data_IF_005014583232
#
_entry.id   IF_005014583232
#
_cell.length_a   1.000
_cell.length_b   1.000
_cell.length_c   1.000
_cell.angle_alpha   90.00
_cell.angle_beta   90.00
_cell.angle_gamma   90.00
#
_symmetry.space_group_name_H-M   'P 1'
#
loop_
_entity.id
_entity.type
_entity.pdbx_description
1 polymer ?
#
# COMPACT_ATOMS: atom_id res chain seq x y z
N UNK A 1 -11.32 1.87 5.49
CA UNK A 1 -10.98 0.56 4.74
C UNK A 1 -9.83 0.65 3.68
N UNK A 2 -8.45 -0.31 3.16
CA UNK A 2 -7.31 -0.12 2.56
C UNK A 2 -7.73 -1.01 1.27
N UNK A 3 -7.83 -0.95 -0.23
CA UNK A 3 -7.33 -1.36 -1.05
C UNK A 3 -8.70 -1.99 -1.40
N UNK A 4 -9.85 -1.65 -1.09
CA UNK A 4 -11.09 -2.32 -1.00
C UNK A 4 -11.40 -3.41 -1.95
N UNK A 5 -11.52 -4.43 -2.22
CA UNK A 5 -11.75 -5.39 -2.50
C UNK A 5 -13.75 -5.83 -2.63
N UNK A 6 -14.21 -6.65 -3.72
CA UNK A 6 -15.41 -6.05 -4.16
C UNK A 6 -16.37 -6.89 -2.56
N UNK A 7 -17.35 -5.77 -2.68
CA UNK A 7 -18.39 -5.88 -1.68
C UNK A 7 -19.34 -6.63 -2.01
N UNK A 8 -19.12 -8.08 -1.76
CA UNK A 8 -19.83 -9.25 -1.64
C UNK A 8 -20.70 -9.05 -0.17
N UNK A 9 -22.15 -10.01 -0.11
CA UNK A 9 -22.55 -10.12 1.11
C UNK A 9 -21.96 -10.64 1.92
N UNK A 10 -20.83 -11.37 1.87
CA UNK A 10 -20.06 -12.13 3.24
C UNK A 10 -19.30 -10.70 3.27
N UNK A 11 -18.54 -10.01 2.63
CA UNK A 11 -17.23 -9.04 3.19
C UNK A 11 -18.76 -7.95 3.43
N UNK A 12 -19.87 -7.61 3.34
CA UNK A 12 -20.28 -6.64 3.71
C UNK A 12 -21.13 -7.20 5.28
N UNK A 13 -21.39 -8.41 5.46
CA UNK A 13 -21.75 -9.19 6.55
C UNK A 13 -20.38 -8.90 7.73
N UNK A 14 -19.13 -9.26 7.12
CA UNK A 14 -18.06 -8.69 7.75
C UNK A 14 -17.84 -7.46 8.33
N UNK A 15 -17.76 -6.29 7.55
CA UNK A 15 -18.23 -5.01 8.38
C UNK A 15 -18.91 -4.76 8.87
N UNK A 16 -19.96 -5.03 8.75
CA UNK A 16 -21.52 -4.72 9.66
C UNK A 16 -20.91 -5.56 11.18
N UNK A 17 -20.77 -6.86 11.42
CA UNK A 17 -20.01 -7.64 12.33
C UNK A 17 -18.85 -6.68 13.05
N UNK A 18 -18.30 -5.58 12.58
CA UNK A 18 -17.41 -5.03 12.83
C UNK A 18 -17.72 -3.44 13.51
N UNK A 19 -19.46 -3.40 13.49
CA UNK A 19 -19.96 -1.77 13.82
C UNK A 19 -20.39 -1.62 12.25
N UNK A 20 -19.98 -2.08 11.03
CA UNK A 20 -20.65 -1.07 9.84
C UNK A 20 -20.21 0.14 9.66
N UNK A 21 -19.45 0.94 10.72
CA UNK A 21 -19.21 2.77 10.27
C UNK A 21 -18.09 2.38 9.62
N UNK A 22 -18.14 2.74 8.23
CA UNK A 22 -16.82 3.05 7.46
C UNK A 22 -16.79 4.15 7.18
N UNK A 23 -15.38 5.14 7.79
CA UNK A 23 -15.46 6.25 7.31
C UNK A 23 -14.22 6.75 6.29
N UNK A 24 -13.18 6.03 6.46
CA UNK A 24 -12.64 6.65 5.57
C UNK A 24 -12.08 5.00 3.96
N UNK A 25 -11.87 5.53 2.98
CA UNK A 25 -12.31 4.58 1.86
C UNK A 25 -10.87 4.93 0.98
N UNK A 26 -9.80 4.16 1.74
CA UNK A 26 -7.97 4.13 0.90
C UNK A 26 -8.27 3.63 -0.46
N UNK A 27 -7.63 4.53 -1.16
CA UNK A 27 -7.14 3.91 -2.54
C UNK A 27 -5.73 4.34 -2.14
N UNK A 28 -4.96 3.51 -2.28
CA UNK A 28 -3.62 4.00 -1.89
C UNK A 28 -2.43 4.36 -2.71
N UNK A 29 -3.03 3.79 -4.37
CA UNK A 29 -2.02 4.02 -4.81
C UNK A 29 -3.01 4.13 -6.51
N UNK A 30 -2.21 4.17 -7.59
CA UNK A 30 -2.77 4.36 -9.12
C UNK A 30 -3.69 2.93 -9.57
N UNK A 31 -3.06 1.65 -8.78
CA UNK A 31 -3.57 0.50 -9.46
C UNK A 31 -4.23 -0.03 -8.31
N UNK A 32 -4.75 0.09 -6.87
CA UNK A 32 -5.70 -0.86 -5.98
C UNK A 32 -6.71 0.50 -5.89
N UNK A 33 -7.64 0.39 -7.28
CA UNK A 33 -8.85 1.30 -6.70
C UNK A 33 -10.40 0.90 -7.03
N UNK A 34 -9.85 -0.59 -7.89
CA UNK A 34 -11.11 -0.75 -8.67
C UNK A 34 -12.33 -0.66 -7.59
N UNK A 35 -12.27 -1.07 -6.33
CA UNK A 35 -14.28 -0.89 -6.14
C UNK A 35 -14.37 -0.09 -5.35
N UNK A 36 -13.42 0.74 -5.21
CA UNK A 36 -13.79 2.24 -4.33
C UNK A 36 -15.58 3.03 -4.80
N UNK A 37 -15.73 2.76 -6.10
CA UNK A 37 -16.79 3.24 -6.33
C UNK A 37 -17.90 2.43 -5.51
N UNK A 38 -18.37 1.36 -6.23
CA UNK A 38 -18.94 0.31 -4.88
C UNK A 38 -18.82 0.60 -3.45
N UNK A 39 -17.89 0.56 -2.95
CA UNK A 39 -17.77 1.02 -1.58
C UNK A 39 -18.74 2.27 -0.99
N UNK A 40 -18.28 3.32 -2.17
CA UNK A 40 -18.75 4.71 -2.01
C UNK A 40 -20.49 4.54 -1.83
N UNK A 41 -20.31 4.01 -2.68
CA UNK A 41 -21.87 3.95 -3.15
C UNK A 41 -22.89 3.47 -2.01
N UNK A 42 -21.81 2.40 -1.37
CA UNK A 42 -22.63 1.42 -0.15
C UNK A 42 -22.47 2.22 1.16
N UNK A 43 -21.67 3.49 1.49
CA UNK A 43 -20.86 3.96 2.71
C UNK A 43 -20.76 5.48 2.34
N UNK A 44 -21.73 6.40 2.16
CA UNK A 44 -21.86 7.55 1.13
C UNK A 44 -21.44 9.24 1.62
N UNK A 45 -21.51 8.42 3.17
CA UNK A 45 -20.99 9.38 4.25
C UNK A 45 -18.91 9.11 4.40
N UNK A 46 -18.51 7.52 3.70
CA UNK A 46 -17.34 8.00 4.19
C UNK A 46 -16.39 8.81 3.06
N UNK A 47 -14.81 9.00 3.71
CA UNK A 47 -14.40 9.97 2.67
C UNK A 47 -13.43 8.94 1.89
N UNK A 48 -13.21 9.87 0.54
CA UNK A 48 -11.85 8.60 -0.41
C UNK A 48 -10.77 9.36 -0.33
N UNK A 49 -9.37 8.55 0.27
CA UNK A 49 -8.43 8.94 0.50
C UNK A 49 -7.56 8.75 -1.07
N UNK A 50 -6.95 9.36 -1.55
CA UNK A 50 -5.88 8.81 -2.80
C UNK A 50 -4.73 10.10 -3.35
N UNK A 51 -3.78 9.28 -3.54
CA UNK A 51 -2.73 10.17 -4.55
C UNK A 51 -3.52 10.80 -5.74
N UNK A 52 -2.42 11.83 -6.09
CA UNK A 52 -2.97 12.71 -7.49
C UNK A 52 -2.92 11.96 -8.82
N UNK A 53 -3.92 12.27 -9.53
CA UNK A 53 -3.64 11.42 -10.66
C UNK A 53 -4.78 10.19 -10.42
N UNK A 54 -5.08 9.83 -9.39
CA UNK A 54 -6.04 8.58 -9.79
C UNK A 54 -7.53 9.40 -9.95
N UNK A 55 -8.06 10.31 -9.88
CA UNK A 55 -9.22 10.90 -10.10
C UNK A 55 -9.19 10.87 -11.78
N UNK A 56 -8.16 11.66 -12.19
CA UNK A 56 -7.90 11.62 -13.41
C UNK A 56 -8.38 10.27 -14.58
N UNK A 57 -7.29 9.16 -13.93
CA UNK A 57 -7.47 8.22 -14.51
C UNK A 57 -8.57 7.54 -14.39
N UNK A 58 -9.24 7.58 -13.54
CA UNK A 58 -10.98 7.01 -13.20
C UNK A 58 -11.86 7.50 -14.27
N UNK A 59 -11.40 9.08 -14.16
CA UNK A 59 -12.49 9.70 -15.39
C UNK A 59 -12.21 9.14 -16.80
N UNK A 60 -10.94 8.90 -17.03
CA UNK A 60 -10.94 8.29 -18.52
C UNK A 60 -12.20 6.71 -19.17
N UNK A 61 -12.47 5.68 -17.73
CA UNK A 61 -13.17 4.97 -17.63
C UNK A 61 -14.29 4.80 -17.65
N UNK A 62 -15.31 5.12 -18.39
CA UNK A 62 -16.87 5.28 -17.88
C UNK A 62 -17.53 4.45 -17.02
N UNK A 63 -16.69 3.09 -16.47
CA UNK A 63 -17.27 2.28 -15.06
C UNK A 63 -17.20 3.10 -13.68
N UNK A 64 -16.32 3.66 -13.81
CA UNK A 64 -15.16 4.38 -12.53
C UNK A 64 -15.73 5.63 -12.42
N UNK A 65 -16.41 6.33 -13.10
CA UNK A 65 -16.71 7.72 -13.01
C UNK A 65 -17.07 8.21 -11.48
N UNK A 66 -16.36 8.75 -10.95
CA UNK A 66 -16.61 9.35 -9.32
C UNK A 66 -16.83 10.81 -9.50
N UNK A 67 -17.11 11.31 -8.36
CA UNK A 67 -17.84 12.43 -8.35
C UNK A 67 -16.38 13.40 -8.23
N UNK A 68 -15.85 13.19 -7.07
CA UNK A 68 -14.61 13.23 -6.73
C UNK A 68 -14.15 12.80 -5.44
N UNK A 69 -12.50 12.94 -4.95
CA UNK A 69 -11.98 12.60 -3.58
C UNK A 69 -11.88 13.64 -2.96
N UNK A 70 -12.29 13.50 -1.73
CA UNK A 70 -11.99 14.46 -0.35
C UNK A 70 -11.03 14.79 -0.09
N UNK A 71 -10.12 13.74 -0.25
CA UNK A 71 -8.29 14.08 0.70
C UNK A 71 -7.60 13.08 -0.58
N UNK A 72 -7.04 14.46 -1.01
CA UNK A 72 -6.11 14.02 -2.28
C UNK A 72 -4.41 13.97 -2.02
N UNK A 73 -3.70 13.43 -1.96
CA UNK A 73 -2.09 13.79 -1.71
C UNK A 73 -1.50 14.28 -3.34
N UNK A 74 -0.83 15.27 -2.84
CA UNK A 74 -0.24 16.11 -4.28
C UNK A 74 1.18 15.96 -3.96
N UNK A 75 2.19 15.91 -4.97
CA UNK A 75 3.41 16.23 -4.62
C UNK A 75 4.14 17.65 -4.45
N UNK A 76 3.49 18.33 -4.90
CA UNK A 76 4.16 19.67 -4.23
C UNK A 76 2.36 20.58 -3.72
N UNK A 77 2.14 19.91 -2.76
CA UNK A 77 1.30 20.34 -1.38
C UNK A 77 1.37 19.87 -0.19
N UNK A 78 1.37 20.26 1.00
CA UNK A 78 1.07 19.73 1.87
C UNK A 78 0.27 18.68 1.78
N UNK A 79 0.32 17.65 3.25
CA UNK A 79 -0.90 16.97 3.04
C UNK A 79 -2.07 17.15 3.58
N UNK A 80 -3.26 16.97 2.97
CA UNK A 80 -4.94 16.66 3.32
C UNK A 80 -4.74 17.11 4.85
N UNK A 81 -5.50 17.93 5.43
CA UNK A 81 -6.43 17.76 6.61
C UNK A 81 -7.31 16.52 6.50
N UNK A 82 -7.61 16.05 7.41
CA UNK A 82 -8.62 14.84 7.51
C UNK A 82 -9.24 14.89 8.71
N UNK A 83 -8.70 14.65 9.94
CA UNK A 83 -10.11 15.06 11.39
C UNK A 83 -8.68 14.42 11.98
N UNK A 84 -9.18 15.34 13.65
CA UNK A 84 -8.42 14.58 14.77
C UNK A 84 -8.37 13.25 14.72
N UNK A 85 -9.43 12.49 14.90
CA UNK A 85 -9.27 11.61 15.04
C UNK A 85 -8.28 10.45 13.86
N UNK A 86 -8.42 11.35 12.47
CA UNK A 86 -7.34 10.46 11.67
C UNK A 86 -5.93 10.62 12.32
N UNK A 87 -5.24 11.92 12.72
CA UNK A 87 -4.39 12.37 12.76
C UNK A 87 -4.18 11.82 14.20
N UNK A 88 -4.76 11.60 15.05
CA UNK A 88 -4.54 10.45 16.45
C UNK A 88 -4.20 8.76 16.35
N UNK A 89 -4.70 8.29 15.05
CA UNK A 89 -4.24 7.12 15.14
C UNK A 89 -3.68 7.26 13.77
N UNK A 90 -3.26 7.61 12.56
CA UNK A 90 -2.82 7.41 11.55
C UNK A 90 -1.36 8.29 11.21
N UNK A 91 -0.16 8.35 10.20
CA UNK A 91 0.32 8.91 10.18
C UNK A 91 0.19 8.30 8.17
N UNK A 92 0.74 9.03 7.29
CA UNK A 92 0.52 8.75 5.95
C UNK A 92 2.09 9.35 5.33
N UNK A 93 2.68 8.80 4.43
CA UNK A 93 3.44 9.29 3.99
C UNK A 93 3.06 9.33 2.10
N UNK A 94 3.40 9.96 1.40
CA UNK A 94 3.26 9.99 0.20
C UNK A 94 4.14 9.56 -0.62
N UNK A 95 4.35 8.16 -1.07
CA UNK A 95 5.84 8.03 -1.96
C UNK A 95 5.40 8.46 -3.34
N UNK A 96 5.72 9.57 -3.73
CA UNK A 96 5.57 10.34 -5.14
C UNK A 96 6.40 9.76 -5.97
N UNK A 97 7.51 9.66 -5.56
CA UNK A 97 8.64 8.85 -6.17
C UNK A 97 8.08 7.01 -6.75
N UNK A 98 7.56 7.00 -6.45
CA UNK A 98 6.75 5.46 -6.67
C UNK A 98 6.09 5.17 -7.90
N UNK A 99 6.09 3.80 -8.85
CA UNK A 99 5.67 3.83 -9.90
C UNK A 99 4.39 4.24 -9.93
N UNK A 100 3.60 3.80 -9.21
CA UNK A 100 2.04 3.83 -8.97
C UNK A 100 1.93 4.79 -7.80
N UNK A 101 2.83 5.62 -7.46
CA UNK A 101 2.52 6.95 -6.47
C UNK A 101 1.65 6.56 -5.39
N UNK A 102 2.05 5.78 -4.69
CA UNK A 102 1.57 5.23 -3.40
C UNK A 102 1.71 5.95 -2.05
N UNK A 103 0.59 5.62 -1.37
CA UNK A 103 0.38 6.24 0.04
C UNK A 103 0.64 4.87 1.04
N UNK A 104 1.58 5.62 1.77
CA UNK A 104 1.81 4.22 2.75
C UNK A 104 1.44 4.84 4.31
N UNK A 105 0.72 4.01 5.04
CA UNK A 105 -0.18 4.59 6.23
C UNK A 105 0.72 3.43 7.67
N UNK A 106 1.03 4.76 8.91
CA UNK A 106 1.23 3.35 9.81
C UNK A 106 0.05 3.98 10.35
N UNK A 107 -0.88 2.64 10.96
CA UNK A 107 -1.64 2.66 12.14
C UNK A 107 -1.00 2.70 13.81
N UNK A 108 -0.49 4.25 14.31
CA UNK A 108 0.10 4.31 15.44
C UNK A 108 -0.60 3.82 16.13
N UNK A 109 -1.55 3.08 16.70
CA UNK A 109 -1.74 2.57 18.13
C UNK A 109 -1.46 1.04 17.80
N UNK A 110 -1.68 0.11 16.66
CA UNK A 110 -1.34 -1.04 16.86
C UNK A 110 0.33 -1.11 16.30
N UNK A 111 1.29 0.03 16.18
CA UNK A 111 2.40 0.05 15.16
C UNK A 111 2.40 -1.21 13.67
N UNK A 112 1.60 -0.82 13.19
CA UNK A 112 1.15 -1.74 11.97
C UNK A 112 1.61 -0.85 10.30
N UNK A 113 2.45 -0.76 10.00
CA UNK A 113 2.41 -0.26 8.41
C UNK A 113 1.45 -0.59 7.46
N UNK A 114 0.60 -0.03 6.58
CA UNK A 114 -0.20 -0.91 5.31
C UNK A 114 0.43 0.42 4.45
N UNK A 115 0.30 -0.80 3.32
CA UNK A 115 1.07 -0.41 2.13
C UNK A 115 0.07 -1.41 1.04
N UNK A 116 0.60 -0.98 -0.29
CA UNK A 116 -0.06 -1.54 -1.49
C UNK A 116 1.48 -2.33 -1.84
N UNK A 117 2.46 -1.96 -2.66
CA UNK A 117 3.18 -2.38 -3.89
C UNK A 117 4.73 -1.64 -3.04
N UNK A 118 4.82 -1.13 -1.98
CA UNK A 118 5.97 -0.82 -1.43
C UNK A 118 6.89 -1.66 -1.52
N UNK A 119 6.50 -2.92 -0.69
CA UNK A 119 6.58 -4.33 -0.20
C UNK A 119 6.12 -5.49 -0.81
N UNK A 120 6.84 -6.47 -1.20
CA UNK A 120 5.64 -7.63 -1.43
C UNK A 120 6.44 -8.91 -0.54
N UNK A 121 5.25 -9.71 -0.01
CA UNK A 121 5.81 -10.99 1.46
C UNK A 121 5.45 -12.15 0.39
N UNK A 122 5.84 -12.22 -0.73
CA UNK A 122 5.30 -13.92 -1.53
C UNK A 122 6.28 -14.47 -1.09
N UNK A 123 5.09 -15.99 -0.86
CA UNK A 123 4.22 -16.14 -1.73
C UNK A 123 3.09 -15.80 -0.51
N UNK A 124 1.72 -16.04 -1.64
CA UNK A 124 0.35 -15.08 -0.45
C UNK A 124 -0.17 -16.34 0.11
N UNK A 125 0.41 -17.17 1.09
CA UNK A 125 -0.53 -18.55 1.58
C UNK A 125 -1.80 -18.48 2.14
N UNK A 126 -1.79 -17.03 2.88
CA UNK A 126 -3.00 -16.80 3.65
C UNK A 126 -4.34 -15.94 3.12
N UNK A 127 -3.85 -15.57 1.69
CA UNK A 127 -4.70 -14.84 0.69
C UNK A 127 -5.79 -16.22 0.22
N UNK A 128 -5.00 -17.30 -0.44
CA UNK A 128 -5.82 -18.01 -0.96
C UNK A 128 -5.83 -19.38 0.12
N UNK A 129 -5.73 -19.29 1.45
CA UNK A 129 -6.01 -20.71 1.88
C UNK A 129 -7.28 -21.06 2.16
N UNK A 130 -8.43 -20.13 1.91
CA UNK A 130 -9.04 -21.17 2.13
C UNK A 130 -9.94 -21.28 0.00
N UNK A 131 -9.30 -21.09 -0.80
CA UNK A 131 -9.89 -21.29 -1.90
C UNK A 131 -9.43 -22.63 -2.40
N UNK A 132 -10.29 -23.44 -3.21
CA UNK A 132 -10.41 -25.06 -2.63
C UNK A 132 -9.39 -25.23 -4.48
N UNK A 133 -10.01 -24.24 -5.78
CA UNK A 133 -9.16 -24.25 -6.96
C UNK A 133 -8.34 -23.29 -7.03
N UNK A 134 -6.80 -23.90 -6.47
CA UNK A 134 -5.56 -23.33 -6.99
C UNK A 134 -5.02 -23.66 -8.10
N UNK A 135 -5.35 -22.67 -9.33
CA UNK A 135 -4.86 -22.61 -10.64
C UNK A 135 -3.04 -23.02 -10.01
N UNK A 136 -2.45 -24.04 -10.89
CA UNK A 136 -0.72 -24.27 -10.74
C UNK A 136 -0.51 -23.03 -11.19
N UNK A 137 0.72 -22.17 -10.36
CA UNK A 137 1.10 -21.54 -11.06
C UNK A 137 1.98 -21.51 -12.46
N UNK A 138 2.21 -20.54 -12.77
CA UNK A 138 2.87 -21.17 -14.64
C UNK A 138 5.02 -21.06 -14.22
N UNK A 139 5.47 -21.28 -14.84
CA UNK A 139 6.67 -21.34 -15.11
C UNK A 139 7.71 -19.92 -14.74
N UNK A 140 6.91 -18.96 -14.95
CA UNK A 140 7.51 -17.17 -15.41
C UNK A 140 7.15 -17.06 -13.37
N UNK A 141 6.05 -17.31 -13.38
CA UNK A 141 5.31 -16.84 -11.85
C UNK A 141 5.91 -17.30 -10.83
N UNK A 142 6.21 -18.52 -11.04
CA UNK A 142 7.20 -19.82 -10.11
C UNK A 142 8.57 -19.08 -9.60
N UNK A 143 9.26 -18.92 -11.06
CA UNK A 143 10.40 -18.12 -11.03
C UNK A 143 10.68 -16.80 -10.51
N UNK A 144 10.09 -16.03 -10.39
CA UNK A 144 9.68 -14.78 -10.57
C UNK A 144 9.15 -14.53 -8.51
N UNK A 145 8.24 -15.52 -7.62
CA UNK A 145 7.69 -15.27 -6.52
C UNK A 145 9.59 -14.99 -5.78
N UNK A 146 10.17 -15.97 -5.78
CA UNK A 146 11.39 -16.12 -5.11
C UNK A 146 12.58 -14.56 -4.44
N UNK A 147 11.79 -13.97 -5.96
CA UNK A 147 12.61 -12.28 -6.25
C UNK A 147 12.07 -11.75 -5.08
N UNK A 148 10.38 -11.80 -5.08
CA UNK A 148 9.65 -10.95 -4.18
C UNK A 148 9.28 -11.31 -2.70
N UNK A 149 9.92 -12.34 -2.46
CA UNK A 149 10.21 -12.72 -1.10
C UNK A 149 10.85 -11.93 -0.24
N UNK A 150 10.32 -12.17 1.54
CA UNK A 150 11.15 -10.79 2.28
C UNK A 150 12.19 -12.04 2.81
N UNK A 151 12.11 -13.55 2.77
CA UNK A 151 12.50 -14.62 3.73
C UNK A 151 14.25 -14.24 3.54
N UNK A 152 14.46 -14.29 2.46
CA UNK A 152 15.80 -13.80 2.08
C UNK A 152 16.75 -12.82 3.35
N UNK A 153 17.93 -12.74 3.32
CA UNK A 153 18.91 -12.15 4.03
C UNK A 153 19.89 -12.56 3.28
N UNK A 154 20.32 -11.44 2.49
CA UNK A 154 19.90 -10.39 2.26
C UNK A 154 18.72 -10.47 0.93
N UNK A 155 17.52 -9.97 1.54
CA UNK A 155 16.73 -9.51 -0.12
C UNK A 155 17.07 -9.15 -1.61
N UNK A 156 18.43 -9.75 -2.18
CA UNK A 156 19.07 -8.94 -3.41
C UNK A 156 18.03 -8.99 -4.13
N UNK A 157 16.93 -9.97 -4.55
CA UNK A 157 15.67 -9.96 -5.76
C UNK A 157 15.08 -8.91 -5.66
N UNK A 158 14.47 -8.63 -4.12
CA UNK A 158 13.32 -7.67 -3.70
C UNK A 158 14.04 -5.97 -3.52
N UNK A 159 15.55 -6.06 -3.89
CA UNK A 159 16.28 -4.93 -3.79
C UNK A 159 16.41 -4.34 -4.83
N UNK A 160 16.62 -5.48 -5.61
CA UNK A 160 16.64 -4.56 -7.30
C UNK A 160 15.79 -4.31 -8.02
N UNK A 161 14.83 -5.19 -7.47
CA UNK A 161 13.09 -4.83 -8.11
C UNK A 161 12.58 -3.35 -7.00
N UNK A 162 13.11 -3.26 -6.10
CA UNK A 162 12.94 -2.09 -5.62
C UNK A 162 13.40 -0.88 -6.36
N UNK A 163 14.64 -1.21 -6.63
CA UNK A 163 15.56 -0.43 -6.98
C UNK A 163 15.50 0.11 -8.64
N UNK A 164 15.37 -0.90 -9.32
CA UNK A 164 15.42 -0.69 -10.87
C UNK A 164 13.72 -0.33 -11.08
N UNK A 165 12.59 -0.83 -10.64
CA UNK A 165 10.84 -0.79 -10.92
C UNK A 165 10.50 -0.12 -10.26
N UNK A 166 10.03 0.24 -8.67
CA UNK A 166 9.54 1.10 -7.76
C UNK A 166 9.46 1.97 -7.59
N UNK A 167 11.41 2.28 -7.60
CA UNK A 167 11.41 3.88 -7.42
C UNK A 167 11.96 4.30 -8.77
N UNK A 168 11.32 3.91 -10.01
CA UNK A 168 11.64 3.99 -11.34
C UNK A 168 11.07 5.19 -11.80
N UNK A 169 10.06 6.16 -10.97
CA UNK A 169 9.59 7.36 -11.29
C UNK A 169 10.58 8.40 -10.77
N UNK A 170 10.60 8.05 -9.69
CA UNK A 170 11.98 9.40 -9.29
C UNK A 170 12.69 8.83 -8.19
N UNK A 171 13.55 8.29 -8.44
CA UNK A 171 14.62 7.58 -7.24
C UNK A 171 15.07 8.40 -6.15
N UNK A 172 15.04 10.03 -5.91
CA UNK A 172 15.44 10.41 -4.72
C UNK A 172 14.53 11.04 -3.89
N UNK A 173 13.23 11.05 -4.44
CA UNK A 173 12.07 11.09 -4.02
C UNK A 173 11.11 9.91 -3.10
N UNK A 174 11.93 8.70 -4.13
CA UNK A 174 11.57 7.77 -3.41
C UNK A 174 12.53 6.89 -2.17
N UNK A 175 13.76 8.00 -2.34
CA UNK A 175 14.70 7.61 -1.32
C UNK A 175 14.11 8.30 0.01
N UNK A 176 13.68 9.65 -0.31
CA UNK A 176 13.59 10.38 0.73
C UNK A 176 12.05 9.69 1.72
N UNK A 177 11.21 9.14 1.17
CA UNK A 177 9.95 8.74 1.65
C UNK A 177 9.99 7.15 2.01
N UNK A 178 11.48 6.48 1.97
CA UNK A 178 11.86 5.35 2.55
C UNK A 178 12.61 5.57 3.98
N UNK A 179 13.21 6.94 3.75
CA UNK A 179 14.18 7.51 5.15
C UNK A 179 13.19 7.88 6.11
N UNK A 180 11.86 8.25 5.83
CA UNK A 180 10.63 9.35 6.34
C UNK A 180 9.93 7.73 7.04
N UNK A 181 9.60 6.89 5.84
CA UNK A 181 9.08 5.66 6.83
C UNK A 181 10.01 4.63 8.11
N UNK A 182 10.68 5.02 7.53
CA UNK A 182 12.13 4.14 8.72
C UNK A 182 12.20 4.76 9.67
N UNK A 183 11.85 6.08 10.26
CA UNK A 183 11.73 6.76 11.48
C UNK A 183 10.18 6.42 11.99
N UNK A 184 9.54 5.80 11.58
CA UNK A 184 8.29 5.27 12.27
C UNK A 184 8.64 4.49 13.11
N UNK A 185 7.40 4.19 14.17
CA UNK A 185 7.77 2.74 14.99
C UNK A 185 6.89 1.84 14.92
N UNK A 186 7.28 0.90 13.95
CA UNK A 186 6.33 -0.55 13.54
C UNK A 186 6.87 -1.36 13.33
N UNK A 187 6.27 -2.40 13.91
CA UNK A 187 6.60 -3.87 14.15
C UNK A 187 5.98 -4.90 13.50
N UNK A 188 5.04 -4.33 12.60
CA UNK A 188 3.62 -5.32 11.75
C UNK A 188 4.00 -4.56 10.63
N UNK A 189 3.53 -5.33 9.20
CA UNK A 189 3.28 -4.79 8.25
C UNK A 189 2.21 -5.24 7.04
N UNK A 190 1.60 -4.85 6.44
CA UNK A 190 0.36 -5.38 6.00
C UNK A 190 0.53 -4.79 4.75
N UNK A 191 0.94 -5.74 3.42
CA UNK A 191 1.38 -5.45 1.88
C UNK A 191 0.23 -5.97 1.44
N UNK A 192 -0.47 -5.28 0.26
CA UNK A 192 -1.10 -5.87 -0.90
C UNK A 192 -1.18 -7.38 -1.44
N UNK A 193 0.07 -7.44 -1.24
CA UNK A 193 0.39 -8.83 -1.99
C UNK A 193 1.03 -9.48 -0.88
N UNK A 194 1.37 -10.53 -0.71
CA UNK A 194 1.73 -11.56 0.08
C UNK A 194 1.03 -12.02 1.37
N UNK A 195 1.49 -12.65 2.30
CA UNK A 195 1.17 -12.59 3.62
C UNK A 195 1.34 -11.63 4.73
N UNK A 196 0.48 -11.38 5.38
CA UNK A 196 0.85 -10.28 6.61
C UNK A 196 2.56 -10.67 7.22
N UNK A 197 3.17 -9.42 7.62
CA UNK A 197 4.55 -9.72 8.55
C UNK A 197 4.14 -9.10 9.77
N UNK A 198 3.69 -10.33 10.71
CA UNK A 198 3.41 -10.39 12.04
C UNK A 198 4.43 -9.51 13.41
N UNK A 199 5.48 -9.47 12.72
CA UNK A 199 6.04 -9.23 13.95
C UNK A 199 7.95 -8.71 13.30
N UNK A 200 8.39 -7.93 13.47
CA UNK A 200 9.82 -7.54 13.24
C UNK A 200 9.99 -6.89 11.48
N UNK A 201 9.06 -6.31 11.14
CA UNK A 201 8.47 -6.17 10.02
C UNK A 201 9.31 -4.68 10.14
N UNK A 202 9.83 -3.72 10.62
CA UNK A 202 11.15 -2.33 10.63
C UNK A 202 12.10 -3.17 9.72
N UNK A 203 12.94 -4.31 10.51
CA UNK A 203 13.65 -5.29 9.87
C UNK A 203 13.63 -5.45 8.81
N UNK A 204 12.70 -5.91 8.61
CA UNK A 204 12.11 -6.96 7.05
C UNK A 204 12.22 -5.80 5.94
N UNK A 205 11.84 -4.74 6.00
CA UNK A 205 11.43 -3.55 5.41
C UNK A 205 13.10 -3.21 5.58
N UNK A 206 14.10 -2.51 6.17
CA UNK A 206 15.21 -2.12 6.33
C UNK A 206 15.99 -3.20 4.95
N UNK A 207 16.00 -4.33 5.46
CA UNK A 207 16.41 -5.27 4.94
C UNK A 207 16.02 -5.62 3.28
N UNK A 208 14.86 -5.17 2.91
CA UNK A 208 14.85 -4.63 1.67
C UNK A 208 14.95 -3.48 0.50
N UNK A 209 15.16 -2.32 1.53
CA UNK A 209 14.88 -0.89 1.39
C UNK A 209 16.15 -0.48 1.45
N UNK A 210 17.24 -1.39 1.89
CA UNK A 210 18.68 -1.11 2.13
C UNK A 210 19.80 -0.45 1.22
N UNK A 211 19.15 -0.81 0.11
CA UNK A 211 20.17 0.27 -1.13
C UNK A 211 19.78 1.84 -1.08
N UNK A 212 18.63 2.01 -0.45
CA UNK A 212 17.99 3.84 -0.68
C UNK A 212 18.02 4.06 1.37
N UNK A 213 18.87 3.50 1.91
CA UNK A 213 19.29 3.56 3.36
C UNK A 213 20.74 3.69 3.64
N UNK A 214 21.16 3.35 2.35
CA UNK A 214 23.05 3.77 2.69
C UNK A 214 23.28 5.35 2.75
N UNK A 215 23.97 5.35 3.29
CA UNK A 215 24.74 6.93 3.27
C UNK A 215 25.75 7.31 2.23
N UNK A 216 24.99 8.70 1.24
CA UNK A 216 25.72 8.73 0.34
C UNK A 216 26.91 9.05 0.65
N UNK A 217 28.29 7.96 -0.26
CA UNK A 217 29.27 8.11 0.05
C UNK A 217 29.37 9.11 -1.23
N UNK A 218 29.56 10.68 -0.21
CA UNK A 218 29.69 11.46 -0.88
C UNK A 218 31.62 11.06 -1.99
N UNK A 219 31.90 11.17 -2.95
CA UNK A 219 32.87 11.17 -3.66
C UNK A 219 33.62 12.51 -2.93
N UNK A 220 34.51 12.63 -2.29
CA UNK A 220 36.03 12.94 -2.15
C UNK A 220 36.75 12.95 -3.49
#
# INVERSE_FOLDING_TARGET
VFSPVSLTPEVRAKVDSLGGNVRYIAAPDLEHHLHITAWKKAFPQAHILAPEGLWEKRQSNPDFRDTHFEHVWKKDASPPVISEEWDAEFETEYVHGHGSRELVFLHKPSRTVIEADMLFNLPSNEQYSKTEDREPLNFVTKAILPLLSTKSYPATGHRRFAWYILSSHDRDAFTTSVRRIMRWDFDRLIPCHGDVIESNARSVFQNVMAWFLKEDQKHV
#
